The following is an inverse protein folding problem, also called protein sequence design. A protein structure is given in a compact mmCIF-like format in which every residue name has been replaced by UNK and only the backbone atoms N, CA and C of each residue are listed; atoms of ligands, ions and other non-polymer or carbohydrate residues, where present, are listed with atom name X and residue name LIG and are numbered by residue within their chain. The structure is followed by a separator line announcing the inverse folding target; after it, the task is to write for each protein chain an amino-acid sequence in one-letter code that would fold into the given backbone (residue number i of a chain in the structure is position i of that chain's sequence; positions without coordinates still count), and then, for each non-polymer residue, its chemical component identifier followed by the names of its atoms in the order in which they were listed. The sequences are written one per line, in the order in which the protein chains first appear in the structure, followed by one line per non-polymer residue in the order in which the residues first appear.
data_IF_473131163961
#
_entry.id   IF_473131163961
#
_cell.length_a   1.000
_cell.length_b   1.000
_cell.length_c   1.000
_cell.angle_alpha   90.00
_cell.angle_beta   90.00
_cell.angle_gamma   90.00
#
_symmetry.space_group_name_H-M   'P 1'
#
loop_
_entity.id
_entity.type
_entity.pdbx_description
1 polymer ?
#
# COMPACT_ATOMS: atom_id res chain seq x y z
N UNK A 1 -2.44 6.42 29.30
CA UNK A 1 -2.59 6.48 27.14
C UNK A 1 -3.10 5.43 26.85
N UNK A 2 -3.81 4.73 26.01
CA UNK A 2 -3.83 3.60 25.60
C UNK A 2 -3.53 3.32 23.97
N UNK A 3 -3.05 2.61 23.76
CA UNK A 3 -2.98 2.29 22.21
C UNK A 3 -3.83 1.86 21.23
N UNK A 4 -4.10 2.26 20.02
CA UNK A 4 -5.15 1.62 18.87
C UNK A 4 -4.39 -0.17 17.95
N UNK A 5 -5.24 -0.66 18.13
CA UNK A 5 -4.63 -1.46 16.93
C UNK A 5 -4.96 -1.31 15.79
N UNK A 6 -3.77 -1.18 14.64
CA UNK A 6 -4.30 -0.73 13.31
C UNK A 6 -3.91 -2.47 12.97
N UNK A 7 -4.71 -2.55 11.72
CA UNK A 7 -4.80 -3.77 10.93
C UNK A 7 -4.68 -3.35 9.42
N UNK A 8 -3.38 -4.46 8.72
CA UNK A 8 -2.77 -3.97 7.33
C UNK A 8 -4.48 -4.04 6.80
N UNK A 9 -4.61 -3.40 5.19
CA UNK A 9 -5.05 -3.50 4.58
C UNK A 9 -4.58 -3.37 3.35
N UNK A 10 -4.91 -3.95 1.90
CA UNK A 10 -4.38 -3.97 0.67
C UNK A 10 -5.08 -2.79 0.12
N UNK A 11 -4.49 -1.58 -0.51
CA UNK A 11 -4.91 -0.64 -1.39
C UNK A 11 -4.48 -0.52 -2.80
N UNK A 12 -5.04 0.12 -3.87
CA UNK A 12 -4.48 0.44 -5.08
C UNK A 12 -4.27 1.81 -5.17
N UNK A 13 -3.37 2.27 -5.87
CA UNK A 13 -2.35 3.46 -5.54
C UNK A 13 -2.23 3.42 -7.22
N UNK A 14 -2.02 4.98 -8.16
CA UNK A 14 -1.43 5.01 -8.71
C UNK A 14 -0.26 5.83 -8.61
N UNK A 15 0.98 5.49 -9.33
CA UNK A 15 2.34 5.66 -8.92
C UNK A 15 2.76 6.30 -10.51
N UNK A 16 4.11 6.82 -10.60
CA UNK A 16 4.79 6.62 -11.52
C UNK A 16 5.99 5.54 -11.58
N UNK A 17 6.78 5.53 -12.77
CA UNK A 17 7.56 4.48 -12.47
C UNK A 17 9.11 4.45 -12.03
N UNK A 18 8.91 5.94 -11.65
CA UNK A 18 10.25 5.94 -10.67
C UNK A 18 10.46 5.45 -9.51
N UNK A 19 11.23 4.48 -9.30
CA UNK A 19 11.81 3.69 -7.70
C UNK A 19 13.16 4.13 -7.18
N UNK A 20 12.96 3.70 -5.86
CA UNK A 20 14.36 3.59 -5.02
C UNK A 20 13.93 2.35 -4.62
N UNK A 21 14.48 1.11 -4.43
CA UNK A 21 14.11 -0.22 -4.40
C UNK A 21 12.20 -0.16 -3.93
N UNK A 22 12.30 -0.42 -3.10
CA UNK A 22 10.76 -0.85 -2.82
C UNK A 22 9.88 0.83 -2.43
N UNK A 23 10.40 1.81 -2.99
CA UNK A 23 9.76 2.52 -2.21
C UNK A 23 9.54 3.96 -3.86
N UNK A 24 8.56 4.22 -4.35
CA UNK A 24 8.65 5.35 -4.92
C UNK A 24 8.82 6.73 -4.60
N UNK A 25 9.21 7.05 -5.10
CA UNK A 25 10.20 9.00 -5.80
C UNK A 25 9.09 9.55 -5.69
N UNK A 26 7.94 9.53 -5.78
CA UNK A 26 6.93 10.33 -5.93
C UNK A 26 5.52 9.99 -5.51
N UNK A 27 4.53 10.89 -5.15
CA UNK A 27 3.85 11.17 -4.20
C UNK A 27 2.98 10.23 -4.84
N UNK A 28 2.58 9.05 -4.30
CA UNK A 28 0.74 8.26 -5.29
C UNK A 28 -0.30 8.76 -4.86
N UNK A 29 -0.98 8.45 -5.77
CA UNK A 29 -2.54 8.86 -5.14
C UNK A 29 -3.33 7.13 -5.16
N UNK A 30 -3.74 7.49 -4.20
CA UNK A 30 -4.63 6.39 -3.48
C UNK A 30 -5.93 6.34 -4.49
N UNK A 31 -6.52 5.12 -4.69
CA UNK A 31 -7.62 4.99 -5.87
C UNK A 31 -8.44 4.25 -4.95
N UNK A 32 -8.16 3.17 -4.22
CA UNK A 32 -9.65 2.03 -3.86
C UNK A 32 -8.60 1.36 -2.90
N UNK A 33 -9.64 0.79 -1.89
CA UNK A 33 -9.13 -0.14 -0.98
C UNK A 33 -9.34 -1.83 -2.00
N UNK A 34 -8.78 -2.98 -1.86
CA UNK A 34 -8.86 -4.07 -2.14
C UNK A 34 -9.40 -4.91 -1.26
N UNK A 35 -10.38 -5.30 -0.58
CA UNK A 35 -11.18 -6.00 0.43
C UNK A 35 -11.04 -7.21 -0.37
N UNK A 36 -10.86 -7.31 -2.00
CA UNK A 36 -11.15 -8.72 -2.29
C UNK A 36 -9.59 -9.48 -2.26
N UNK A 37 -8.50 -8.62 -1.64
CA UNK A 37 -7.53 -9.50 -1.54
C UNK A 37 -7.22 -9.57 0.03
N UNK A 38 -5.97 -10.64 0.48
CA UNK A 38 -5.07 -10.72 1.54
C UNK A 38 -4.06 -10.00 1.53
N UNK A 39 -3.70 -8.94 2.19
CA UNK A 39 -2.59 -8.27 2.85
C UNK A 39 -1.23 -9.53 2.87
N UNK A 40 -1.50 -10.54 3.58
CA UNK A 40 -0.56 -11.56 3.02
C UNK A 40 0.02 -12.22 1.92
N UNK A 41 -0.76 -11.75 0.89
CA UNK A 41 -0.31 -12.58 -0.25
C UNK A 41 0.16 -11.46 -1.34
N UNK A 42 0.22 -10.20 -0.42
CA UNK A 42 0.66 -8.79 -1.53
C UNK A 42 2.62 -9.29 -1.58
N UNK A 43 2.77 -9.59 -2.57
CA UNK A 43 4.28 -9.74 -2.80
C UNK A 43 5.05 -8.44 -3.54
N UNK A 44 6.17 -7.79 -3.03
CA UNK A 44 6.95 -6.46 -3.76
C UNK A 44 7.34 -7.46 -5.14
N UNK A 45 7.91 -6.08 -6.18
CA UNK A 45 9.05 -6.26 -7.03
C UNK A 45 9.66 -7.18 -6.15
#
# INVERSE_FOLDING_TARGET
MVLTRVVPVVVEVAADTARQGFAFRHQVRFLRVRDDLDPQSVVGP
#
